data_IF_836397485008
#
_entry.id   IF_836397485008
#
_cell.length_a   1.000
_cell.length_b   1.000
_cell.length_c   1.000
_cell.angle_alpha   90.00
_cell.angle_beta   90.00
_cell.angle_gamma   90.00
#
_symmetry.space_group_name_H-M   'P 1'
#
loop_
_entity.id
_entity.type
_entity.pdbx_description
1 polymer ?
#
# COMPACT_ATOMS: atom_id res chain seq x y z
N UNK A 1 21.84 20.55 27.67
CA UNK A 1 20.36 21.23 28.02
C UNK A 1 19.13 20.61 26.55
N UNK A 2 18.28 20.23 26.41
CA UNK A 2 17.21 19.47 25.92
C UNK A 2 17.61 19.94 24.23
N UNK A 3 17.84 19.10 23.81
CA UNK A 3 17.05 18.75 22.48
C UNK A 3 15.83 17.96 22.67
N UNK A 4 15.13 18.92 22.49
CA UNK A 4 13.48 18.79 22.12
C UNK A 4 13.45 18.37 20.66
N UNK A 5 13.66 16.78 20.20
CA UNK A 5 13.93 16.73 18.97
C UNK A 5 12.45 16.33 18.83
N UNK A 6 12.17 17.26 17.83
CA UNK A 6 10.57 17.16 16.88
C UNK A 6 9.96 15.72 17.61
N UNK A 7 8.72 15.95 18.21
CA UNK A 7 7.38 15.18 18.33
C UNK A 7 7.20 15.20 17.26
N UNK A 8 7.02 15.37 16.09
CA UNK A 8 6.61 15.60 14.75
C UNK A 8 6.28 14.29 14.38
N UNK A 9 5.13 13.90 14.09
CA UNK A 9 4.38 12.60 13.47
C UNK A 9 5.56 12.36 12.65
N UNK A 10 5.93 11.20 12.71
CA UNK A 10 7.10 10.39 11.86
C UNK A 10 5.45 9.26 10.72
N UNK A 11 5.25 9.98 10.03
CA UNK A 11 4.45 9.87 8.43
C UNK A 11 5.83 9.21 8.12
N UNK A 12 6.14 8.20 8.25
CA UNK A 12 7.51 7.25 7.65
C UNK A 12 7.30 7.03 6.28
N UNK A 13 7.66 7.81 5.58
CA UNK A 13 7.33 7.36 4.00
C UNK A 13 7.65 5.91 3.93
N UNK A 14 6.84 4.55 3.55
CA UNK A 14 7.28 3.54 3.08
C UNK A 14 8.38 3.48 2.37
N UNK A 15 9.44 2.35 2.85
CA UNK A 15 10.19 1.92 2.24
C UNK A 15 10.19 1.56 0.76
N UNK A 16 11.05 2.55 -0.19
CA UNK A 16 11.01 2.22 -1.30
C UNK A 16 10.65 0.65 -1.90
N UNK A 17 11.58 0.10 -1.74
CA UNK A 17 11.81 -1.23 -2.18
C UNK A 17 10.46 -2.16 -1.52
N UNK A 18 9.66 -2.26 -0.16
CA UNK A 18 8.41 -2.24 0.04
C UNK A 18 7.58 -1.52 -1.03
N UNK A 19 7.35 -0.43 -0.72
CA UNK A 19 6.16 0.26 -2.38
C UNK A 19 6.56 -0.30 -3.72
N UNK A 20 7.59 -0.25 -4.02
CA UNK A 20 8.08 -1.11 -5.61
C UNK A 20 7.15 -2.41 -5.54
N UNK A 21 7.58 -3.55 -4.80
CA UNK A 21 7.43 -4.94 -4.54
C UNK A 21 5.85 -4.64 -4.34
N UNK A 22 5.20 -3.95 -3.67
CA UNK A 22 3.69 -3.68 -3.68
C UNK A 22 3.01 -2.93 -4.66
N UNK A 23 3.30 -2.64 -5.86
CA UNK A 23 2.98 -1.94 -6.39
C UNK A 23 2.97 -2.70 -7.87
N UNK A 24 4.02 -3.14 -8.07
CA UNK A 24 3.98 -4.85 -8.67
C UNK A 24 3.03 -5.96 -8.65
N UNK A 25 2.88 -6.49 -7.32
CA UNK A 25 2.03 -7.07 -6.34
C UNK A 25 0.49 -6.53 -7.07
N UNK A 26 0.43 -5.52 -7.04
CA UNK A 26 -0.85 -4.56 -7.27
C UNK A 26 -1.81 -4.76 -8.56
N UNK A 27 -0.22 -4.31 -9.30
CA UNK A 27 -0.61 -4.63 -11.51
C UNK A 27 -1.06 -6.13 -11.42
N UNK A 28 -0.14 -6.45 -11.40
CA UNK A 28 0.16 -8.07 -11.54
C UNK A 28 -1.62 -8.35 -10.86
N UNK A 29 -1.87 -8.43 -10.25
CA UNK A 29 -3.42 -8.90 -9.51
C UNK A 29 -4.32 -8.27 -10.01
N UNK A 30 -4.33 -6.95 -10.13
CA UNK A 30 -5.17 -6.24 -11.12
C UNK A 30 -5.69 -6.41 -12.17
N UNK A 31 -4.41 -6.66 -13.36
CA UNK A 31 -4.51 -7.59 -14.92
C UNK A 31 -5.06 -9.15 -14.57
N UNK A 32 -5.00 -9.55 -13.59
CA UNK A 32 -5.74 -11.16 -13.05
C UNK A 32 -7.09 -10.71 -12.81
N UNK A 33 -7.59 -9.73 -12.07
CA UNK A 33 -9.10 -9.88 -11.56
C UNK A 33 -9.54 -8.57 -12.36
N UNK A 34 -9.56 -8.62 -13.60
CA UNK A 34 -10.64 -7.47 -14.38
C UNK A 34 -10.40 -6.15 -14.69
N UNK A 35 -9.12 -5.69 -14.15
CA UNK A 35 -8.52 -4.47 -13.98
C UNK A 35 -9.84 -3.78 -12.59
N UNK A 36 -9.19 -4.18 -11.79
CA UNK A 36 -9.87 -3.79 -10.25
C UNK A 36 -8.78 -3.02 -9.43
N UNK A 37 -7.71 -2.00 -9.93
CA UNK A 37 -6.66 -1.41 -9.46
C UNK A 37 -6.73 -1.16 -8.00
N UNK A 38 -7.60 -0.50 -7.55
CA UNK A 38 -7.93 0.20 -6.38
C UNK A 38 -8.36 -1.04 -5.09
N UNK A 39 -9.11 -1.70 -5.77
CA UNK A 39 -9.33 -3.16 -4.99
C UNK A 39 -8.17 -4.00 -5.04
N UNK A 40 -7.18 -3.96 -6.25
CA UNK A 40 -5.72 -5.05 -5.82
C UNK A 40 -4.88 -4.21 -4.77
N UNK A 41 -4.98 -2.76 -5.01
CA UNK A 41 -3.85 -2.53 -4.59
C UNK A 41 -4.34 -2.41 -2.55
N UNK A 42 -5.48 -2.17 -2.61
CA UNK A 42 -5.44 -2.83 -0.93
C UNK A 42 -6.09 -3.84 -0.40
N UNK A 43 -5.61 -4.91 -1.35
CA UNK A 43 -5.64 -6.25 -1.31
C UNK A 43 -4.20 -6.83 -0.82
N UNK A 44 -3.13 -6.20 -1.67
CA UNK A 44 -1.68 -6.64 -1.32
C UNK A 44 -1.34 -5.95 -0.18
N UNK A 45 -1.94 -4.61 0.06
CA UNK A 45 -1.15 -3.76 1.62
C UNK A 45 -2.24 -4.54 2.85
N UNK A 46 -2.96 -4.79 2.48
CA UNK A 46 -3.91 -5.52 3.38
C UNK A 46 -2.61 -7.11 3.96
N UNK A 47 -2.62 -7.64 2.74
CA UNK A 47 -1.98 -8.66 3.27
C UNK A 47 -0.22 -8.86 3.56
N UNK A 48 0.13 -7.14 3.17
CA UNK A 48 1.55 -7.02 3.77
C UNK A 48 1.30 -6.60 5.49
N UNK A 49 0.48 -5.70 5.59
CA UNK A 49 0.15 -5.50 7.05
C UNK A 49 0.03 -6.78 8.13
N UNK A 50 -0.88 -7.65 7.71
CA UNK A 50 -1.07 -8.88 8.33
C UNK A 50 -0.85 -10.19 7.92
N UNK A 51 0.17 -10.50 7.01
CA UNK A 51 0.71 -11.72 6.71
C UNK A 51 -0.52 -12.26 5.98
N UNK A 52 -1.55 -12.03 5.90
CA UNK A 52 -2.62 -13.26 5.26
C UNK A 52 -3.37 -11.87 4.50
N UNK A 53 -4.26 -12.79 3.72
CA UNK A 53 -5.02 -12.63 2.28
C UNK A 53 -6.36 -12.02 3.00
N UNK A 54 -7.44 -10.79 2.73
CA UNK A 54 -8.16 -10.59 3.30
C UNK A 54 -8.92 -11.13 2.99
N UNK A 55 -10.35 -12.08 3.69
CA UNK A 55 -11.36 -12.67 3.98
C UNK A 55 -12.60 -11.23 3.46
N UNK A 56 -13.44 -12.30 2.92
CA UNK A 56 -14.96 -11.33 2.66
C UNK A 56 -15.47 -10.73 4.30
N UNK A 57 -15.67 -9.53 4.03
CA UNK A 57 -15.57 -8.89 5.23
C UNK A 57 -14.85 -8.24 6.06
N UNK A 58 -13.53 -8.72 5.33
CA UNK A 58 -12.17 -8.18 6.29
C UNK A 58 -12.26 -6.75 7.13
N UNK A 59 -12.48 -6.71 8.05
CA UNK A 59 -12.75 -5.20 8.67
C UNK A 59 -11.15 -4.13 9.10
N UNK A 60 -9.99 -4.94 9.01
CA UNK A 60 -9.09 -5.34 10.03
C UNK A 60 -8.09 -3.30 9.28
N UNK A 61 -7.69 -2.78 9.75
CA UNK A 61 -7.12 -1.61 9.25
C UNK A 61 -5.78 -1.85 8.88
N UNK A 62 -5.66 -0.73 7.76
CA UNK A 62 -4.44 -0.77 7.02
C UNK A 62 -3.89 0.56 7.18
N UNK A 63 -2.46 -0.13 7.25
CA UNK A 63 -2.05 1.93 6.67
C UNK A 63 -1.98 2.48 5.07
N UNK A 64 -3.11 3.37 5.91
CA UNK A 64 -3.75 4.78 4.85
C UNK A 64 -2.61 5.21 3.49
N UNK A 65 -1.45 5.89 4.49
CA UNK A 65 -0.53 6.20 3.66
C UNK A 65 0.22 5.17 2.97
N UNK A 66 0.41 4.20 3.04
CA UNK A 66 0.84 3.12 2.13
C UNK A 66 0.58 2.57 1.31
N UNK A 67 -1.23 2.53 1.81
CA UNK A 67 -2.11 2.32 0.59
C UNK A 67 -2.36 3.67 -0.52
N UNK A 68 -2.46 4.81 -0.39
CA UNK A 68 -2.46 6.07 -1.20
C UNK A 68 -1.35 5.81 -2.02
N UNK A 69 -0.11 5.62 -1.34
CA UNK A 69 1.09 5.69 -2.04
C UNK A 69 1.50 4.66 -3.14
N UNK A 70 1.08 3.44 -3.15
CA UNK A 70 0.78 2.37 -3.77
C UNK A 70 0.01 2.10 -4.81
N UNK A 71 -1.62 2.45 -4.62
CA UNK A 71 -2.67 3.27 -5.30
C UNK A 71 -2.24 4.27 -6.45
N UNK A 72 -1.61 5.78 -5.94
CA UNK A 72 -0.91 6.52 -7.01
C UNK A 72 -0.04 6.05 -7.99
N UNK A 73 1.35 5.35 -7.32
CA UNK A 73 2.37 4.84 -8.13
C UNK A 73 1.71 3.50 -9.20
N UNK A 74 1.11 3.06 -8.86
CA UNK A 74 0.20 2.07 -9.80
C UNK A 74 -0.49 2.38 -10.94
N UNK A 75 -0.88 3.78 -10.61
CA UNK A 75 -1.98 4.68 -11.54
C UNK A 75 -1.07 5.23 -12.32
N UNK A 76 0.21 5.97 -11.78
CA UNK A 76 1.07 6.10 -12.91
C UNK A 76 1.84 5.12 -13.60
N UNK A 77 1.75 3.90 -13.73
CA UNK A 77 2.33 2.73 -14.29
C UNK A 77 1.42 2.21 -14.96
N UNK A 78 -0.14 2.07 -14.75
CA UNK A 78 -1.01 1.54 -15.45
C UNK A 78 -1.10 2.39 -17.17
N UNK A 79 -0.70 3.80 -17.01
CA UNK A 79 -1.40 4.67 -18.10
C UNK A 79 -0.03 4.89 -19.45
N UNK A 80 0.47 3.77 -19.52
CA UNK A 80 1.50 3.82 -20.23
C UNK A 80 1.36 2.52 -21.32
#
# INVERSE_FOLDING_TARGET
>A
MMMRANRELELTEPDPAVLDALVTKALELSASAGGELERSCWMVVHEHAHGVKPTEYDIREIDEQLYLKVLETSRSRSVC
#
